data_IF_290725858507
#
_entry.id   IF_290725858507
#
_cell.length_a   1.000
_cell.length_b   1.000
_cell.length_c   1.000
_cell.angle_alpha   90.00
_cell.angle_beta   90.00
_cell.angle_gamma   90.00
#
_symmetry.space_group_name_H-M   'P 1'
#
loop_
_entity.id
_entity.type
_entity.pdbx_description
1 polymer ?
#
# COMPACT_ATOMS: atom_id res chain seq x y z
N UNK A 1 8.60 -5.79 -7.66
CA UNK A 1 8.48 -7.55 -6.78
C UNK A 1 8.97 -8.73 -6.90
N UNK A 2 9.34 -9.83 -6.54
CA UNK A 2 9.85 -11.04 -6.73
C UNK A 2 8.21 -11.39 -7.66
N UNK A 3 8.72 -12.36 -8.74
CA UNK A 3 7.63 -12.58 -9.28
C UNK A 3 6.86 -13.95 -8.79
N UNK A 4 7.39 -14.46 -7.90
CA UNK A 4 6.58 -16.06 -7.07
C UNK A 4 6.30 -16.15 -6.13
N UNK A 5 5.94 -14.64 -5.32
CA UNK A 5 5.24 -14.14 -4.31
C UNK A 5 3.74 -14.25 -4.67
N UNK A 6 3.51 -14.05 -6.33
CA UNK A 6 1.71 -14.39 -7.15
C UNK A 6 1.84 -16.10 -7.45
N UNK A 7 2.73 -16.67 -7.15
CA UNK A 7 2.51 -18.30 -7.46
C UNK A 7 1.42 -19.23 -6.48
N UNK A 8 0.86 -19.74 -7.13
CA UNK A 8 -0.56 -20.71 -6.21
C UNK A 8 -1.87 -19.37 -6.27
N UNK A 9 -1.48 -18.35 -7.62
CA UNK A 9 -2.53 -17.31 -7.73
C UNK A 9 -3.06 -16.45 -6.53
N UNK A 10 -2.12 -15.89 -5.97
CA UNK A 10 -2.02 -14.91 -5.39
C UNK A 10 -1.97 -13.76 -5.86
N UNK A 11 -2.71 -12.48 -5.41
CA UNK A 11 -2.79 -11.49 -6.12
C UNK A 11 -2.42 -10.12 -5.01
N UNK A 12 -1.87 -9.15 -6.13
CA UNK A 12 -1.43 -7.82 -4.77
C UNK A 12 -2.64 -7.05 -4.75
N UNK A 13 -2.66 -6.56 -3.86
CA UNK A 13 -3.94 -5.56 -3.53
C UNK A 13 -2.79 -4.24 -2.92
N UNK A 14 -2.55 -3.58 -3.88
CA UNK A 14 -2.03 -2.03 -3.56
C UNK A 14 -2.56 -0.83 -4.53
N UNK A 15 -2.87 0.09 -3.94
CA UNK A 15 -3.30 1.82 -4.29
C UNK A 15 -1.93 2.31 -4.94
N UNK A 16 -1.69 2.33 -6.40
CA UNK A 16 -0.14 2.83 -7.25
C UNK A 16 -0.53 4.34 -7.03
N UNK A 17 -1.69 5.03 -6.96
CA UNK A 17 -1.93 6.40 -6.43
C UNK A 17 -1.17 7.18 -5.63
N UNK A 18 -0.97 6.32 -4.33
CA UNK A 18 -1.00 7.30 -2.93
C UNK A 18 0.46 6.88 -2.24
N UNK A 19 1.37 7.17 -2.35
CA UNK A 19 2.94 7.29 -1.77
C UNK A 19 2.17 6.65 -0.12
N UNK A 20 3.01 5.54 0.35
CA UNK A 20 2.38 4.89 1.83
C UNK A 20 3.54 5.11 2.66
N UNK A 21 4.85 5.50 2.03
CA UNK A 21 5.82 5.80 2.83
C UNK A 21 6.54 6.79 2.88
N UNK A 22 7.32 8.01 3.75
CA UNK A 22 8.26 8.75 3.70
C UNK A 22 9.91 8.76 4.24
N UNK A 23 10.70 9.16 4.05
CA UNK A 23 12.16 9.28 4.66
C UNK A 23 11.73 9.72 5.62
N UNK A 24 11.69 8.91 7.15
CA UNK A 24 11.65 9.39 8.73
C UNK A 24 13.28 10.26 9.34
N UNK A 25 13.95 10.83 8.38
CA UNK A 25 14.83 11.16 8.78
C UNK A 25 14.91 12.60 9.27
N UNK A 26 14.42 13.23 8.84
CA UNK A 26 13.44 14.79 9.04
C UNK A 26 12.09 14.77 8.82
N UNK A 27 11.44 16.30 9.64
CA UNK A 27 10.08 16.37 9.24
C UNK A 27 9.25 16.10 7.77
N UNK A 28 8.35 15.54 7.46
CA UNK A 28 8.20 15.89 6.23
C UNK A 28 8.25 17.08 5.27
N UNK A 29 8.56 17.43 4.24
CA UNK A 29 8.29 18.44 3.28
C UNK A 29 7.53 17.90 2.13
N UNK A 30 6.40 18.47 1.21
CA UNK A 30 6.38 18.12 0.04
C UNK A 30 6.79 18.18 -0.76
N UNK A 31 7.10 17.60 -1.67
CA UNK A 31 7.95 17.86 -3.40
C UNK A 31 9.36 17.75 -2.67
N UNK A 32 10.08 17.50 -1.35
CA UNK A 32 11.09 17.48 -1.31
C UNK A 32 11.82 15.87 -0.63
N UNK A 33 10.89 15.98 0.12
CA UNK A 33 11.01 14.35 1.32
C UNK A 33 10.46 13.48 -0.33
N UNK A 34 11.95 12.09 0.00
CA UNK A 34 11.50 11.11 -0.48
C UNK A 34 10.69 10.29 -0.06
N UNK A 35 9.45 9.96 -1.03
CA UNK A 35 8.53 8.99 -0.95
C UNK A 35 8.33 8.04 -1.88
N UNK A 36 7.61 6.70 -1.30
CA UNK A 36 7.16 6.03 -2.14
C UNK A 36 6.29 4.55 -1.45
N UNK A 37 5.89 3.47 -2.47
CA UNK A 37 5.06 3.05 -2.03
C UNK A 37 5.52 1.52 -1.76
N UNK A 38 5.36 0.71 -0.54
CA UNK A 38 5.95 -0.31 0.01
C UNK A 38 5.00 -0.75 0.89
N UNK A 39 3.79 -0.71 0.64
CA UNK A 39 2.56 -0.65 1.87
C UNK A 39 1.39 -1.56 1.02
N UNK A 40 1.14 -2.98 1.21
CA UNK A 40 -0.33 -3.37 0.38
C UNK A 40 -0.41 -4.90 0.97
N UNK A 41 -1.18 -5.34 0.76
CA UNK A 41 -1.42 -6.79 0.87
C UNK A 41 -1.20 -8.01 -0.30
N UNK A 42 -0.84 -8.90 -0.02
CA UNK A 42 -0.99 -10.34 -0.37
C UNK A 42 -2.17 -10.92 -0.20
N UNK A 43 -2.77 -11.70 -1.07
CA UNK A 43 -4.44 -11.78 -1.14
C UNK A 43 -4.26 -13.38 -2.02
N UNK A 44 -5.11 -14.11 -1.29
CA UNK A 44 -5.40 -15.69 -1.33
C UNK A 44 -6.15 -15.54 -2.74
N UNK A 45 -5.97 -17.01 -3.01
CA UNK A 45 -7.50 -16.68 -4.58
C UNK A 45 -8.77 -16.93 -4.03
N UNK A 46 -9.12 -17.52 -3.00
CA UNK A 46 -10.69 -17.63 -2.75
C UNK A 46 -10.96 -16.37 -2.27
N UNK A 47 -10.36 -15.17 -2.10
CA UNK A 47 -10.64 -13.85 -1.68
C UNK A 47 -10.80 -13.23 -2.42
N UNK A 48 -12.07 -12.53 -3.01
CA UNK A 48 -11.83 -11.03 -3.92
C UNK A 48 -11.59 -10.22 -3.63
N UNK A 49 -10.89 -8.82 -3.98
CA UNK A 49 -10.15 -7.68 -3.68
C UNK A 49 -11.46 -7.22 -4.29
N UNK A 50 -12.75 -6.29 -3.94
CA UNK A 50 -13.30 -5.43 -3.94
C UNK A 50 -12.53 -3.94 -4.14
N UNK A 51 -12.15 -3.27 -3.06
CA UNK A 51 -11.50 -2.51 -3.22
C UNK A 51 -10.00 -2.02 -2.64
N UNK A 52 -9.61 -1.38 -3.23
CA UNK A 52 -8.19 -1.33 -2.33
C UNK A 52 -7.99 0.35 -2.91
N UNK A 53 -7.57 1.28 -1.78
CA UNK A 53 -7.10 2.41 -1.47
C UNK A 53 -6.07 2.62 -0.32
N UNK A 54 -5.20 3.40 -0.81
CA UNK A 54 -4.34 4.49 0.00
C UNK A 54 -4.91 5.55 0.65
N UNK A 55 -4.73 6.56 1.77
CA UNK A 55 -5.15 7.51 2.69
C UNK A 55 -3.80 8.38 2.45
N UNK A 56 -4.37 9.67 1.65
CA UNK A 56 -3.23 10.65 1.64
C UNK A 56 -3.34 11.41 2.39
N UNK A 57 -2.84 11.10 4.22
CA UNK A 57 -2.86 12.16 4.87
C UNK A 57 -1.54 13.09 5.09
N UNK A 58 -0.94 13.06 4.15
CA UNK A 58 0.49 13.38 4.27
C UNK A 58 1.49 13.39 5.10
N UNK A 59 1.57 12.37 5.61
CA UNK A 59 2.06 11.60 6.62
C UNK A 59 2.01 12.33 8.10
N UNK A 60 0.55 12.85 8.50
CA UNK A 60 0.56 13.59 9.49
C UNK A 60 0.60 13.20 10.91
N UNK A 61 0.04 11.70 10.81
CA UNK A 61 -0.09 10.57 11.78
C UNK A 61 1.10 9.85 12.01
N UNK A 62 2.27 9.18 10.98
CA UNK A 62 2.79 8.68 10.93
C UNK A 62 3.74 8.88 9.79
N UNK A 63 5.31 8.51 10.00
CA UNK A 63 5.93 8.12 8.38
C UNK A 63 5.56 7.16 7.52
N UNK A 64 4.31 6.84 7.78
CA UNK A 64 3.48 5.71 6.54
C UNK A 64 1.85 6.51 6.61
N UNK A 65 1.32 6.81 5.12
CA UNK A 65 0.32 6.76 4.68
C UNK A 65 -0.58 5.33 4.68
N UNK A 66 -2.05 5.45 5.61
CA UNK A 66 -2.84 4.18 5.91
C UNK A 66 -3.29 3.73 4.49
N UNK A 67 -3.04 2.36 4.40
CA UNK A 67 -3.87 1.62 3.29
C UNK A 67 -4.83 0.89 3.81
N UNK A 68 -6.03 0.85 3.24
CA UNK A 68 -7.52 0.07 3.48
C UNK A 68 -7.74 -1.03 2.31
N UNK A 69 -8.44 -2.39 2.74
CA UNK A 69 -8.47 -3.11 1.60
C UNK A 69 -10.41 -3.62 2.00
N UNK A 70 -11.03 -3.67 0.91
CA UNK A 70 -12.10 -4.08 1.23
C UNK A 70 -12.31 -5.63 0.68
N UNK A 71 -12.53 -6.55 1.10
CA UNK A 71 -12.45 -8.03 0.92
C UNK A 71 -14.02 -8.51 0.60
N UNK A 72 -13.81 -9.59 -0.48
CA UNK A 72 -15.04 -10.58 0.07
C UNK A 72 -14.20 -12.11 -0.38
N UNK A 73 -15.43 -13.01 0.74
CA UNK A 73 -14.89 -14.51 0.70
C UNK A 73 -15.64 -14.88 -0.50
N UNK A 74 -15.62 -15.94 -1.54
CA UNK A 74 -15.99 -16.53 -2.42
C UNK A 74 -16.64 -18.08 -1.48
#
# INVERSE_FOLDING_TARGET
MPQDFTEGGFQWAVDSSVYTVRDNRTAYIKGKSFVTIIDGFLVSPNVEILQVKGHDLQFTHSDHNPVSVVFQLQ
#
